data_IF_394229711206
#
_entry.id   IF_394229711206
#
_cell.length_a   1.000
_cell.length_b   1.000
_cell.length_c   1.000
_cell.angle_alpha   90.00
_cell.angle_beta   90.00
_cell.angle_gamma   90.00
#
_symmetry.space_group_name_H-M   'P 1'
#
loop_
_entity.id
_entity.type
_entity.pdbx_description
1 polymer ?
#
# COMPACT_ATOMS: atom_id res chain seq x y z
N UNK A 1 -30.20 -1.41 19.79
CA UNK A 1 -28.44 -0.85 19.36
C UNK A 1 -28.02 -2.53 18.55
N UNK A 2 -27.85 -3.44 18.46
CA UNK A 2 -27.07 -4.29 17.15
C UNK A 2 -27.73 -4.19 16.05
N UNK A 3 -29.74 -3.90 16.05
CA UNK A 3 -29.93 -3.81 14.57
C UNK A 3 -29.50 -2.92 13.98
N UNK A 4 -29.23 -1.52 14.40
CA UNK A 4 -28.75 -0.08 13.83
C UNK A 4 -27.09 -0.56 13.43
N UNK A 5 -26.25 -1.28 14.07
CA UNK A 5 -25.23 -1.41 14.18
C UNK A 5 -25.12 -2.43 13.26
N UNK A 6 -25.86 -3.25 12.71
CA UNK A 6 -25.77 -4.01 11.75
C UNK A 6 -26.18 -3.21 10.27
N UNK A 7 -27.05 -2.03 10.50
CA UNK A 7 -27.55 -1.71 9.33
C UNK A 7 -26.32 -0.38 9.45
N UNK A 8 -25.43 -0.03 9.99
CA UNK A 8 -23.90 0.88 9.65
C UNK A 8 -23.10 0.07 9.01
N UNK A 9 -22.83 -1.04 9.82
CA UNK A 9 -22.19 -2.37 8.79
C UNK A 9 -22.47 -2.17 7.33
N UNK A 10 -23.56 -2.60 7.38
CA UNK A 10 -24.74 -3.35 6.08
C UNK A 10 -23.98 -2.14 4.80
N UNK A 11 -23.99 -0.86 5.26
CA UNK A 11 -23.25 0.38 4.45
C UNK A 11 -21.76 -0.13 3.96
N UNK A 12 -21.84 -0.70 2.68
CA UNK A 12 -20.63 -1.73 1.73
C UNK A 12 -19.41 -1.02 2.53
N UNK A 13 -19.27 0.66 2.33
CA UNK A 13 -18.35 0.99 1.90
C UNK A 13 -17.34 0.61 3.16
N UNK A 14 -18.08 0.97 4.51
CA UNK A 14 -17.27 0.27 5.95
C UNK A 14 -16.85 -0.40 5.80
N UNK A 15 -17.52 -1.72 5.32
CA UNK A 15 -16.81 -2.71 5.16
C UNK A 15 -15.49 -3.32 4.67
N UNK A 16 -15.69 -2.54 3.51
CA UNK A 16 -14.34 -2.41 2.36
C UNK A 16 -13.45 -1.40 2.71
N UNK A 17 -13.90 -0.36 3.83
CA UNK A 17 -12.07 0.34 4.52
C UNK A 17 -12.26 -0.55 5.22
N UNK A 18 -12.75 -1.29 6.40
CA UNK A 18 -12.45 -1.95 7.27
C UNK A 18 -11.49 -2.71 7.42
N UNK A 19 -11.65 -3.94 6.00
CA UNK A 19 -10.78 -5.12 5.47
C UNK A 19 -9.75 -4.21 5.03
N UNK A 20 -9.94 -2.96 4.32
CA UNK A 20 -8.25 -2.13 4.04
C UNK A 20 -7.82 -1.77 4.75
N UNK A 21 -7.97 -1.45 5.60
CA UNK A 21 -7.31 -1.18 6.96
C UNK A 21 -6.82 -2.14 7.59
N UNK A 22 -7.34 -3.22 8.28
CA UNK A 22 -6.74 -4.46 8.73
C UNK A 22 -5.78 -5.11 8.24
N UNK A 23 -5.97 -5.36 6.63
CA UNK A 23 -4.95 -5.77 5.65
C UNK A 23 -3.77 -4.78 5.93
N UNK A 24 -3.81 -3.79 5.64
CA UNK A 24 -2.44 -2.61 5.52
C UNK A 24 -2.03 -2.89 7.32
N UNK A 25 -2.73 -3.17 7.78
CA UNK A 25 -1.78 -2.57 9.06
C UNK A 25 -0.90 -3.73 9.69
N UNK A 26 -2.09 -5.21 8.98
CA UNK A 26 -1.11 -6.55 9.54
C UNK A 26 -0.13 -6.59 8.36
N UNK A 27 -0.05 -6.55 7.28
CA UNK A 27 1.56 -6.43 6.46
C UNK A 27 2.18 -5.51 6.53
N UNK A 28 2.00 -4.54 7.44
CA UNK A 28 3.04 -3.33 7.64
C UNK A 28 3.88 -4.47 8.51
N UNK A 29 2.77 -5.06 9.93
CA UNK A 29 3.52 -5.31 10.86
C UNK A 29 4.51 -6.74 10.29
N UNK A 30 4.11 -7.23 9.32
CA UNK A 30 5.22 -8.41 9.02
C UNK A 30 6.36 -7.97 8.03
N UNK A 31 6.43 -6.56 7.48
CA UNK A 31 7.70 -5.98 7.19
C UNK A 31 8.22 -5.31 7.90
N UNK A 32 7.74 -4.68 9.05
CA UNK A 32 8.30 -4.15 10.22
C UNK A 32 8.96 -5.50 10.94
N UNK A 33 8.19 -6.54 11.23
CA UNK A 33 9.37 -7.49 12.17
C UNK A 33 10.32 -8.17 11.20
N UNK A 34 10.31 -8.62 9.98
CA UNK A 34 10.88 -8.62 8.99
C UNK A 34 12.14 -7.82 9.09
N UNK A 35 12.21 -6.46 8.68
CA UNK A 35 13.60 -5.33 8.97
C UNK A 35 13.62 -5.19 10.65
N UNK A 36 13.45 -5.44 11.16
CA UNK A 36 13.62 -5.91 12.52
C UNK A 36 14.42 -6.78 13.37
N UNK A 37 13.73 -7.81 12.82
CA UNK A 37 14.70 -9.10 13.13
C UNK A 37 15.78 -9.75 11.87
N UNK A 38 15.64 -9.11 11.19
CA UNK A 38 16.61 -9.85 9.92
C UNK A 38 17.45 -8.17 9.60
N UNK A 39 17.38 -7.51 8.95
CA UNK A 39 17.88 -6.21 8.30
C UNK A 39 18.33 -5.28 9.49
N UNK A 40 17.77 -5.47 10.37
CA UNK A 40 18.58 -4.74 11.55
C UNK A 40 19.83 -5.18 12.19
N UNK A 41 19.36 -6.69 12.72
CA UNK A 41 20.95 -7.44 12.86
C UNK A 41 22.53 -7.19 11.58
N UNK A 42 22.10 -7.29 10.66
CA UNK A 42 22.96 -7.31 9.83
C UNK A 42 23.46 -5.81 9.32
N UNK A 43 22.55 -4.82 9.64
CA UNK A 43 23.08 -3.34 9.71
C UNK A 43 24.16 -3.27 10.94
N UNK A 44 23.23 -3.62 12.10
CA UNK A 44 23.65 -3.62 13.49
C UNK A 44 25.38 -4.19 13.50
N UNK A 45 25.78 -5.46 12.97
CA UNK A 45 26.43 -6.43 12.19
C UNK A 45 27.87 -5.49 11.88
N UNK A 46 27.43 -5.01 10.61
CA UNK A 46 28.11 -4.06 9.43
C UNK A 46 28.66 -2.82 10.09
N UNK A 47 28.05 -1.88 11.50
CA UNK A 47 28.43 -0.92 12.16
C UNK A 47 29.57 -1.03 13.27
N UNK A 48 30.25 -2.68 13.04
CA UNK A 48 31.29 -2.62 14.12
C UNK A 48 30.86 -2.38 15.76
N UNK A 49 31.95 -4.00 16.30
CA UNK A 49 31.44 -4.37 17.31
C UNK A 49 31.52 -3.64 18.94
N UNK A 50 32.20 -2.09 18.61
CA UNK A 50 32.53 -1.54 20.10
C UNK A 50 32.06 -0.01 20.05
N UNK A 51 30.87 0.64 19.32
CA UNK A 51 30.60 1.69 20.13
C UNK A 51 29.29 1.81 19.18
N UNK A 52 28.19 1.15 19.82
CA UNK A 52 26.43 1.56 19.84
C UNK A 52 26.19 2.00 17.97
N UNK A 53 26.27 0.73 17.42
CA UNK A 53 25.88 0.27 16.01
C UNK A 53 25.50 2.21 15.18
N UNK A 54 26.30 2.61 14.78
CA UNK A 54 26.00 4.10 13.74
C UNK A 54 25.57 5.11 14.73
N UNK A 55 25.22 5.08 15.73
CA UNK A 55 25.08 5.78 16.71
C UNK A 55 26.42 6.47 17.58
N UNK A 56 26.13 8.22 17.96
CA UNK A 56 26.07 8.78 18.88
C UNK A 56 25.53 9.54 19.38
N UNK A 57 26.13 9.94 20.74
CA UNK A 57 25.87 11.31 21.97
C UNK A 57 26.50 12.13 21.65
N UNK A 58 25.46 13.07 21.47
CA UNK A 58 25.53 14.48 20.94
C UNK A 58 25.48 15.19 22.42
N UNK A 59 26.02 14.91 23.46
CA UNK A 59 26.12 14.82 24.90
C UNK A 59 26.44 13.92 25.84
N UNK A 60 27.86 13.10 26.17
CA UNK A 60 28.15 12.38 26.65
C UNK A 60 27.34 12.51 28.47
N UNK A 61 26.84 11.06 28.39
CA UNK A 61 26.22 10.92 29.50
C UNK A 61 24.32 11.43 30.17
N UNK A 62 24.25 11.38 28.69
CA UNK A 62 22.51 12.16 28.82
C UNK A 62 22.08 10.63 27.83
N UNK A 63 21.31 10.00 27.81
CA UNK A 63 20.25 8.54 26.97
C UNK A 63 19.79 9.75 25.98
N UNK A 64 19.29 10.51 26.79
CA UNK A 64 18.10 11.60 25.95
C UNK A 64 18.71 12.43 24.61
N UNK A 65 20.31 11.81 24.95
CA UNK A 65 20.98 13.26 23.09
C UNK A 65 21.67 11.87 22.26
N UNK A 66 20.96 10.82 22.20
CA UNK A 66 21.64 9.51 21.59
C UNK A 66 20.83 9.37 20.27
N UNK A 67 21.63 9.66 18.83
CA UNK A 67 21.90 9.95 17.43
C UNK A 67 21.75 8.58 17.14
N UNK A 68 20.66 8.04 16.80
CA UNK A 68 20.50 6.57 16.55
C UNK A 68 20.24 6.40 14.62
N UNK A 69 20.90 6.79 13.78
CA UNK A 69 21.44 6.84 12.47
C UNK A 69 20.98 4.99 12.11
N UNK A 70 21.24 4.43 12.62
CA UNK A 70 20.88 2.74 12.41
C UNK A 70 19.67 2.99 12.54
N UNK A 71 18.71 3.46 13.60
CA UNK A 71 16.71 3.29 13.31
C UNK A 71 16.61 4.32 12.19
N UNK A 72 17.37 5.36 11.72
CA UNK A 72 16.73 6.12 10.28
C UNK A 72 16.80 5.43 9.45
N UNK A 73 18.04 4.42 8.63
CA UNK A 73 18.18 3.60 8.23
C UNK A 73 17.27 2.49 7.69
N UNK A 74 17.11 1.85 8.48
CA UNK A 74 16.10 0.87 9.11
C UNK A 74 14.99 1.25 8.63
N UNK A 75 14.57 2.62 9.52
CA UNK A 75 13.17 2.85 8.75
C UNK A 75 13.12 3.61 7.05
N UNK A 76 14.08 3.99 6.40
CA UNK A 76 13.89 4.14 4.98
C UNK A 76 13.78 2.82 4.41
N UNK A 77 14.25 1.72 4.90
CA UNK A 77 14.76 0.43 4.34
C UNK A 77 13.30 -0.64 4.24
N UNK A 78 13.05 -0.07 5.34
CA UNK A 78 11.25 -0.35 5.95
C UNK A 78 10.13 -0.04 4.97
N UNK A 79 10.42 1.39 4.51
CA UNK A 79 9.60 2.24 3.61
C UNK A 79 9.87 1.66 2.42
N UNK A 80 11.17 1.43 1.69
CA UNK A 80 11.38 0.82 0.28
C UNK A 80 11.39 -0.48 -0.02
N UNK A 81 11.15 -1.46 1.24
CA UNK A 81 10.68 -2.53 0.94
C UNK A 81 9.10 -2.60 1.10
N UNK A 82 8.53 -2.45 1.47
CA UNK A 82 6.74 -1.97 1.53
C UNK A 82 6.26 -1.77 0.62
N UNK A 83 6.97 -0.57 0.04
CA UNK A 83 6.69 0.54 -1.26
C UNK A 83 6.83 -0.77 -2.46
N UNK A 84 8.34 -1.28 -2.55
CA UNK A 84 8.86 -2.25 -3.40
C UNK A 84 7.31 -3.34 -3.39
N UNK A 85 7.07 -3.99 -2.41
CA UNK A 85 6.23 -5.42 -2.44
C UNK A 85 4.47 -5.42 -3.03
N UNK A 86 4.17 -3.48 -2.51
CA UNK A 86 2.92 -3.06 -3.16
C UNK A 86 3.39 -3.09 -4.26
N UNK A 87 3.99 -2.13 -4.82
CA UNK A 87 4.21 -2.15 -6.49
C UNK A 87 4.42 -3.17 -7.49
N UNK A 88 4.99 -4.22 -6.65
CA UNK A 88 5.21 -5.65 -7.83
C UNK A 88 4.17 -6.52 -7.62
N UNK A 89 3.11 -6.53 -5.88
CA UNK A 89 2.31 -7.66 -5.64
C UNK A 89 0.89 -6.78 -5.94
N UNK A 90 1.10 -6.18 -6.27
CA UNK A 90 -0.67 -5.16 -6.59
C UNK A 90 -0.44 -4.16 -7.63
N UNK A 91 0.40 -2.92 -7.99
CA UNK A 91 0.35 -2.24 -9.22
C UNK A 91 0.64 -2.64 -10.35
N UNK A 92 1.97 -3.63 -10.40
CA UNK A 92 2.45 -4.17 -11.34
C UNK A 92 1.61 -5.10 -12.29
N UNK A 93 0.90 -6.07 -11.79
CA UNK A 93 0.47 -7.12 -12.57
C UNK A 93 -1.05 -6.20 -12.61
N UNK A 94 -1.76 -5.30 -11.59
CA UNK A 94 -2.78 -4.54 -12.13
C UNK A 94 -2.61 -3.32 -13.52
N UNK A 95 -1.57 -2.73 -13.44
CA UNK A 95 -0.76 -2.31 -14.74
C UNK A 95 -0.35 -2.94 -15.97
N UNK A 96 -0.30 -4.31 -15.84
CA UNK A 96 -0.36 -5.51 -17.08
C UNK A 96 -0.82 -5.84 -17.59
N UNK A 97 -2.23 -6.08 -16.37
CA UNK A 97 -3.41 -6.67 -16.92
C UNK A 97 -3.84 -4.98 -17.48
N UNK A 98 -4.32 -3.96 -17.13
CA UNK A 98 -4.70 -2.87 -17.50
C UNK A 98 -4.13 -2.78 -19.36
N UNK A 99 -2.98 -3.00 -19.42
CA UNK A 99 -2.02 -2.81 -20.72
C UNK A 99 -2.64 -3.75 -21.66
N UNK A 100 -3.01 -5.10 -20.93
CA UNK A 100 -3.60 -6.33 -21.74
C UNK A 100 -4.83 -5.76 -22.02
N UNK A 101 -5.50 -5.49 -21.07
CA UNK A 101 -7.36 -4.97 -21.64
C UNK A 101 -6.93 -3.55 -22.99
N UNK A 102 -5.75 -2.74 -22.88
CA UNK A 102 -6.35 -1.88 -23.38
C UNK A 102 -5.48 -1.64 -25.04
N UNK A 103 -4.67 -2.94 -24.67
CA UNK A 103 -4.26 -3.87 -26.62
C UNK A 103 -5.50 -4.21 -26.99
N UNK A 104 -6.37 -4.69 -26.34
CA UNK A 104 -7.23 -5.20 -26.76
C UNK A 104 -8.47 -4.79 -26.96
N UNK A 105 -8.92 -3.01 -26.81
CA UNK A 105 -9.40 -2.56 -26.99
C UNK A 105 -9.43 -1.40 -27.96
N UNK A 106 -8.06 -1.42 -28.32
CA UNK A 106 -7.56 -0.07 -29.03
C UNK A 106 -7.92 1.26 -28.61
N UNK A 107 -8.61 1.93 -27.59
CA UNK A 107 -8.83 2.35 -26.87
C UNK A 107 -8.00 3.48 -25.99
N UNK A 108 -7.33 4.48 -25.87
CA UNK A 108 -6.69 5.21 -24.80
C UNK A 108 -7.47 5.66 -23.50
N UNK A 109 -6.13 5.17 -22.76
CA UNK A 109 -6.50 5.40 -21.17
C UNK A 109 -7.94 6.04 -20.56
N UNK A 110 -8.93 5.43 -20.47
CA UNK A 110 -9.68 5.55 -18.82
C UNK A 110 -9.11 4.62 -17.89
N UNK A 111 -8.83 5.12 -16.66
CA UNK A 111 -8.52 4.78 -15.57
C UNK A 111 -9.95 4.24 -15.49
N UNK A 112 -9.84 2.69 -15.48
CA UNK A 112 -11.11 2.15 -15.11
C UNK A 112 -11.49 1.90 -13.78
N UNK A 113 -11.74 3.00 -13.00
CA UNK A 113 -12.16 2.38 -11.57
C UNK A 113 -13.67 1.43 -11.77
N UNK A 114 -13.56 0.39 -11.19
CA UNK A 114 -15.03 -0.62 -11.59
C UNK A 114 -16.06 -0.12 -11.90
N UNK A 115 -16.59 -0.67 -13.35
CA UNK A 115 -17.32 -0.04 -14.03
C UNK A 115 -18.11 0.24 -13.53
N UNK A 116 -18.64 1.39 -12.89
CA UNK A 116 -19.73 1.62 -12.15
C UNK A 116 -21.10 1.42 -12.84
N UNK A 117 -22.03 0.92 -11.96
CA UNK A 117 -23.22 1.05 -13.03
C UNK A 117 -23.54 1.73 -13.66
N UNK A 118 -23.45 2.81 -13.24
CA UNK A 118 -23.48 4.00 -14.01
C UNK A 118 -22.67 3.92 -15.51
N UNK A 119 -21.71 3.71 -15.44
CA UNK A 119 -20.66 3.36 -16.41
C UNK A 119 -21.66 2.46 -17.51
N UNK A 120 -21.70 1.58 -17.28
CA UNK A 120 -22.76 0.48 -17.75
C UNK A 120 -23.96 0.80 -18.46
N UNK A 121 -24.53 1.73 -17.61
CA UNK A 121 -25.73 2.21 -18.24
C UNK A 121 -25.56 3.49 -18.99
N UNK A 122 -24.83 3.76 -19.41
CA UNK A 122 -23.99 5.53 -20.42
C UNK A 122 -23.77 3.99 -21.63
N UNK A 123 -22.60 2.79 -21.41
CA UNK A 123 -22.54 2.09 -22.36
C UNK A 123 -23.96 1.91 -23.24
N UNK A 124 -25.08 1.27 -22.47
CA UNK A 124 -26.16 0.38 -22.79
C UNK A 124 -27.54 1.86 -23.65
N UNK A 125 -27.09 3.50 -23.27
CA UNK A 125 -27.76 4.30 -23.84
C UNK A 125 -27.49 4.52 -24.80
N UNK A 126 -25.51 4.66 -25.11
CA UNK A 126 -24.59 5.21 -26.26
C UNK A 126 -25.18 3.84 -27.12
N UNK A 127 -25.47 3.08 -27.03
CA UNK A 127 -25.84 1.87 -28.25
C UNK A 127 -27.34 2.10 -28.66
N UNK A 128 -28.13 2.33 -27.43
CA UNK A 128 -29.50 2.36 -27.85
C UNK A 128 -29.56 3.85 -28.71
N UNK A 129 -28.73 5.04 -28.82
CA UNK A 129 -28.94 6.33 -28.81
C UNK A 129 -28.28 6.08 -30.62
N UNK A 130 -26.63 5.40 -30.82
CA UNK A 130 -26.31 4.82 -32.23
C UNK A 130 -27.75 4.23 -32.88
N UNK A 131 -28.23 3.36 -32.16
CA UNK A 131 -29.25 2.45 -33.01
C UNK A 131 -30.54 3.21 -33.42
N UNK A 132 -30.27 4.15 -32.60
CA UNK A 132 -32.24 5.48 -32.69
C UNK A 132 -31.76 6.76 -33.76
N UNK A 133 -30.29 6.81 -34.54
CA UNK A 133 -29.72 7.66 -35.48
C UNK A 133 -29.54 7.41 -36.76
N UNK A 134 -30.50 5.85 -36.65
CA UNK A 134 -30.45 5.10 -38.31
C UNK A 134 -32.29 5.66 -38.48
#
# INVERSE_FOLDING_TARGET
>A
MLKGFKDFILRGNVVELAVAVVIGTAFTAIVTAFSEHLINPMIAALGGADVSGLGFYLRSGNDATFMDFGAVITAALNFLIIAAVVYFILVAPMNKLNEMAARRKGVVEEEEAPASIEAELLEEIRDLLKNRNL
#
